data_IF_863940654300
#
_entry.id   IF_863940654300
#
_cell.length_a   1.000
_cell.length_b   1.000
_cell.length_c   1.000
_cell.angle_alpha   90.00
_cell.angle_beta   90.00
_cell.angle_gamma   90.00
#
_symmetry.space_group_name_H-M   'P 1'
#
loop_
_entity.id
_entity.type
_entity.pdbx_description
1 polymer ?
#
# COMPACT_ATOMS: atom_id res chain seq x y z
N UNK A 1 1.86 23.69 15.35
CA UNK A 1 2.54 22.65 14.67
C UNK A 1 2.22 23.39 12.98
N UNK A 2 3.06 24.00 12.43
CA UNK A 2 2.79 23.80 10.98
C UNK A 2 3.01 22.63 9.99
N UNK A 3 2.55 22.27 9.33
CA UNK A 3 2.88 21.37 8.39
C UNK A 3 4.16 22.41 7.47
N UNK A 4 4.85 21.35 6.92
CA UNK A 4 5.67 21.82 5.60
C UNK A 4 4.87 21.86 4.43
N UNK A 5 5.01 22.68 4.04
CA UNK A 5 4.07 22.15 2.29
C UNK A 5 5.17 23.26 1.42
N UNK A 6 5.35 22.36 0.40
CA UNK A 6 6.45 22.75 -0.23
C UNK A 6 6.12 22.66 -1.77
N UNK A 7 7.07 23.92 -2.67
CA UNK A 7 6.89 24.84 -3.33
C UNK A 7 6.61 23.48 -4.32
N UNK A 8 7.56 22.66 -4.93
CA UNK A 8 7.69 21.66 -5.71
C UNK A 8 8.09 20.24 -4.85
N UNK A 9 7.79 19.42 -5.51
CA UNK A 9 8.52 17.95 -5.21
C UNK A 9 7.18 17.03 -4.34
N UNK A 10 7.69 15.94 -4.06
CA UNK A 10 7.16 15.06 -3.09
C UNK A 10 6.99 14.81 -1.64
N UNK A 11 6.22 14.92 -1.06
CA UNK A 11 5.94 14.65 0.34
C UNK A 11 5.39 12.90 0.97
N UNK A 12 5.62 12.25 1.59
CA UNK A 12 5.44 10.63 2.09
C UNK A 12 5.12 10.86 3.27
N UNK A 13 3.69 10.41 3.58
CA UNK A 13 3.40 10.14 4.94
C UNK A 13 2.91 8.73 5.08
N UNK A 14 3.22 8.20 6.10
CA UNK A 14 3.05 6.89 6.46
C UNK A 14 1.58 6.80 7.83
N UNK A 15 0.56 6.33 7.07
CA UNK A 15 -0.30 5.82 7.94
C UNK A 15 -1.00 4.29 8.44
N UNK A 16 -1.34 3.94 9.72
CA UNK A 16 -1.63 2.60 9.93
C UNK A 16 -3.15 2.83 10.02
N UNK A 17 -3.95 2.19 9.08
CA UNK A 17 -4.66 1.72 9.05
C UNK A 17 -5.69 0.89 9.71
N UNK A 18 -5.35 -0.23 9.70
CA UNK A 18 -5.93 -0.48 10.85
C UNK A 18 -4.57 -1.76 11.11
N UNK A 19 -4.59 -3.36 12.14
CA UNK A 19 -3.14 -3.91 12.32
C UNK A 19 -2.61 -4.69 11.61
N UNK A 20 -3.05 -4.69 10.17
CA UNK A 20 -2.52 -5.04 9.09
C UNK A 20 -2.53 -4.86 7.93
N UNK A 21 -2.93 -3.29 7.41
CA UNK A 21 -3.22 -2.28 6.81
C UNK A 21 -2.33 -1.51 6.69
N UNK A 22 -0.91 -1.04 6.32
CA UNK A 22 -0.14 0.27 6.19
C UNK A 22 -0.40 0.95 4.61
N UNK A 23 -0.55 2.26 4.83
CA UNK A 23 -0.52 3.60 3.86
C UNK A 23 0.87 4.35 3.57
N UNK A 24 0.95 4.30 2.56
CA UNK A 24 1.65 5.37 2.60
C UNK A 24 1.23 6.50 1.49
N UNK A 25 1.18 7.69 2.14
CA UNK A 25 0.30 8.95 1.12
C UNK A 25 1.25 9.46 0.64
N UNK A 26 1.93 9.63 -0.81
CA UNK A 26 2.46 10.72 -1.30
C UNK A 26 1.28 11.68 -2.41
N UNK A 27 2.01 12.97 -1.81
CA UNK A 27 1.34 14.20 -2.25
C UNK A 27 2.27 14.71 -3.00
N UNK A 28 2.06 14.98 -4.21
CA UNK A 28 2.83 15.81 -5.34
C UNK A 28 2.52 17.35 -5.21
N UNK A 29 3.54 18.30 -5.49
CA UNK A 29 3.11 19.69 -4.74
C UNK A 29 3.62 20.52 -6.41
N UNK A 30 3.05 21.31 -6.49
CA UNK A 30 3.23 22.35 -7.42
C UNK A 30 2.95 23.93 -6.86
N UNK A 31 3.87 24.84 -7.35
CA UNK A 31 3.76 25.98 -6.47
C UNK A 31 2.56 26.02 -4.92
N UNK A 32 3.39 25.34 -3.97
CA UNK A 32 2.76 25.17 -2.94
C UNK A 32 1.32 24.49 -3.03
N UNK A 33 0.82 24.11 -4.05
CA UNK A 33 -0.48 23.55 -3.80
C UNK A 33 -0.17 21.78 -4.88
N UNK A 34 -1.51 20.76 -3.91
CA UNK A 34 -1.39 19.36 -4.20
C UNK A 34 -2.04 19.87 -5.69
N UNK A 35 -0.83 19.06 -6.50
CA UNK A 35 -1.56 18.68 -7.93
C UNK A 35 -1.94 17.15 -8.26
N UNK A 36 -1.33 15.88 -7.33
CA UNK A 36 -2.01 14.91 -7.33
C UNK A 36 -1.08 14.15 -6.15
N UNK A 37 -2.21 12.44 -5.29
CA UNK A 37 -1.75 12.17 -4.54
C UNK A 37 -2.02 10.19 -5.30
N UNK A 38 -0.97 9.92 -4.32
CA UNK A 38 -0.78 8.31 -4.78
C UNK A 38 -0.49 7.49 -3.29
N UNK A 39 -1.30 6.87 -3.30
CA UNK A 39 -1.43 5.55 -2.04
C UNK A 39 -0.89 4.42 -2.30
N UNK A 40 0.01 4.67 -1.41
CA UNK A 40 0.41 3.04 -1.54
C UNK A 40 0.52 2.18 -0.63
N UNK A 41 -0.28 1.14 -0.63
CA UNK A 41 -1.04 0.28 0.04
C UNK A 41 0.01 -0.99 0.08
N UNK A 42 0.22 -1.35 1.83
CA UNK A 42 0.56 -2.54 2.25
C UNK A 42 -0.08 -3.26 3.22
N UNK A 43 -0.85 -4.45 2.88
CA UNK A 43 -1.25 -5.65 3.54
C UNK A 43 -0.33 -6.48 3.99
N UNK A 44 -0.82 -6.85 5.36
CA UNK A 44 0.05 -8.31 5.17
C UNK A 44 -0.84 -9.25 6.45
N UNK A 45 -0.74 -10.30 5.56
CA UNK A 45 -1.42 -11.70 6.06
C UNK A 45 -0.65 -12.67 6.84
N UNK A 46 -0.93 -12.83 8.18
CA UNK A 46 -0.29 -14.35 8.83
C UNK A 46 -0.62 -15.28 8.54
N UNK A 47 -0.07 -16.26 8.24
CA UNK A 47 -0.34 -17.68 7.68
C UNK A 47 0.26 -18.70 8.42
N UNK A 48 -0.02 -19.81 9.05
CA UNK A 48 0.43 -20.98 9.51
C UNK A 48 0.89 -22.41 9.04
N UNK A 49 0.68 -21.72 7.43
CA UNK A 49 0.98 -23.11 6.79
C UNK A 49 0.96 -22.50 4.96
N UNK A 50 1.73 -23.43 4.16
CA UNK A 50 1.47 -23.15 2.63
C UNK A 50 0.12 -23.48 2.43
N UNK A 51 -0.82 -24.05 2.98
CA UNK A 51 -2.03 -24.34 2.23
C UNK A 51 -3.04 -23.36 2.62
N UNK A 52 -2.96 -22.78 4.07
CA UNK A 52 -3.51 -20.93 4.53
C UNK A 52 -2.61 -20.33 3.33
N UNK A 53 -1.46 -20.17 3.06
CA UNK A 53 -1.08 -19.12 1.95
C UNK A 53 -1.48 -19.09 0.47
N UNK A 54 -1.73 -20.47 0.15
CA UNK A 54 -2.38 -20.56 -1.62
C UNK A 54 -3.65 -19.78 -1.54
N UNK A 55 -4.59 -20.27 -0.04
CA UNK A 55 -5.79 -19.81 -0.38
C UNK A 55 -5.80 -18.19 -0.29
N UNK A 56 -5.05 -17.45 0.93
CA UNK A 56 -4.78 -16.20 0.36
C UNK A 56 -4.12 -15.43 -0.89
N UNK A 57 -3.16 -15.98 -1.29
CA UNK A 57 -2.72 -15.61 -2.94
C UNK A 57 -3.71 -15.70 -3.77
N UNK A 58 -4.74 -17.00 -3.66
CA UNK A 58 -5.83 -16.90 -4.46
C UNK A 58 -6.53 -15.99 -4.49
N UNK A 59 -7.44 -15.57 -3.08
CA UNK A 59 -8.09 -14.46 -2.85
C UNK A 59 -7.88 -13.04 -3.34
N UNK A 60 -6.53 -12.63 -3.03
CA UNK A 60 -5.34 -12.04 -3.72
C UNK A 60 -5.50 -11.54 -5.03
N UNK A 61 -5.18 -12.49 -5.52
CA UNK A 61 -5.35 -12.70 -6.90
C UNK A 61 -6.76 -12.52 -7.73
N UNK A 62 -7.76 -12.52 -7.17
CA UNK A 62 -9.30 -12.40 -7.56
C UNK A 62 -9.25 -11.32 -7.47
N UNK A 63 -9.20 -9.85 -6.40
CA UNK A 63 -9.10 -9.03 -6.36
C UNK A 63 -8.17 -8.39 -6.93
N UNK A 64 -7.00 -8.78 -7.38
CA UNK A 64 -6.48 -7.93 -8.51
C UNK A 64 -7.25 -8.04 -9.72
N UNK A 65 -7.91 -9.17 -9.86
CA UNK A 65 -8.57 -9.32 -11.29
C UNK A 65 -9.77 -8.56 -11.19
N UNK A 66 -10.50 -8.49 -10.16
CA UNK A 66 -11.88 -7.51 -10.46
C UNK A 66 -11.62 -5.88 -10.22
N UNK A 67 -10.47 -5.17 -9.91
CA UNK A 67 -10.38 -3.84 -9.40
C UNK A 67 -9.11 -3.58 -10.30
N UNK A 68 -9.75 -2.77 -11.35
CA UNK A 68 -8.95 -2.17 -11.99
C UNK A 68 -7.83 -1.06 -11.69
N UNK A 69 -8.12 -0.63 -10.46
CA UNK A 69 -7.69 0.75 -9.87
C UNK A 69 -6.51 0.51 -9.05
N UNK A 70 -5.83 -0.88 -8.90
CA UNK A 70 -4.67 -1.32 -8.31
C UNK A 70 -3.38 -1.09 -9.53
N UNK A 71 -2.83 -0.36 -9.03
CA UNK A 71 -1.44 -0.10 -10.06
C UNK A 71 -0.71 -1.10 -9.16
N UNK A 72 0.46 -1.63 -9.85
CA UNK A 72 1.39 -2.94 -9.81
C UNK A 72 1.37 -3.87 -8.74
N UNK A 73 0.25 -4.00 -8.67
CA UNK A 73 0.11 -5.05 -7.44
C UNK A 73 1.11 -6.16 -7.36
N UNK A 74 1.64 -6.71 -5.93
CA UNK A 74 2.14 -7.83 -5.78
C UNK A 74 2.06 -8.46 -4.64
N UNK A 75 1.87 -9.63 -4.77
CA UNK A 75 1.98 -11.15 -3.82
C UNK A 75 3.18 -11.22 -3.22
N UNK A 76 3.69 -10.83 -2.15
CA UNK A 76 5.69 -11.49 -1.68
C UNK A 76 5.18 -12.68 -0.54
N UNK A 77 5.98 -13.52 0.02
CA UNK A 77 5.93 -14.19 1.31
C UNK A 77 7.13 -13.05 2.18
N UNK A 78 6.83 -13.15 3.32
CA UNK A 78 7.61 -12.66 4.31
C UNK A 78 7.85 -13.83 5.36
N UNK A 79 9.39 -13.92 5.67
CA UNK A 79 9.59 -15.13 6.20
C UNK A 79 9.86 -13.90 7.97
N UNK A 80 10.45 -13.09 7.83
CA UNK A 80 10.29 -12.28 9.28
C UNK A 80 9.53 -13.18 10.29
N UNK A 81 8.18 -13.20 10.19
CA UNK A 81 7.24 -13.74 11.43
C UNK A 81 7.49 -15.10 11.58
N UNK A 82 8.23 -15.68 11.39
CA UNK A 82 9.35 -17.28 11.98
C UNK A 82 9.86 -17.03 12.95
N UNK A 83 10.16 -15.55 13.01
CA UNK A 83 11.77 -15.58 13.83
C UNK A 83 10.69 -15.43 15.41
N UNK A 84 9.98 -14.65 14.95
CA UNK A 84 8.64 -14.41 15.99
C UNK A 84 7.70 -15.81 16.68
N UNK A 85 6.76 -16.43 15.64
CA UNK A 85 6.00 -17.36 15.88
C UNK A 85 6.50 -18.48 14.39
N UNK A 86 7.28 -19.34 15.48
CA UNK A 86 7.79 -20.64 14.85
C UNK A 86 6.62 -20.84 13.67
N UNK A 87 6.74 -21.72 13.07
CA UNK A 87 6.04 -22.10 11.57
C UNK A 87 4.75 -21.25 10.97
N UNK A 88 5.10 -19.61 11.67
CA UNK A 88 4.33 -18.13 10.71
C UNK A 88 5.27 -18.19 9.52
N UNK A 89 4.36 -17.30 8.88
CA UNK A 89 5.01 -16.01 7.79
C UNK A 89 3.81 -15.24 7.09
N UNK A 90 4.21 -14.33 6.63
CA UNK A 90 3.34 -13.36 6.15
C UNK A 90 3.06 -13.03 4.68
N UNK A 91 2.49 -13.13 3.86
CA UNK A 91 1.48 -13.23 2.52
C UNK A 91 1.54 -11.44 2.72
N UNK A 92 2.24 -10.78 2.01
CA UNK A 92 2.02 -9.30 1.52
C UNK A 92 1.93 -8.73 0.20
N UNK A 93 0.70 -8.28 0.60
CA UNK A 93 -0.12 -7.66 -0.70
C UNK A 93 0.31 -6.03 -0.58
N UNK A 94 0.65 -5.38 -1.69
CA UNK A 94 1.27 -4.70 -2.04
C UNK A 94 0.82 -3.89 -4.01
N UNK A 95 0.02 -2.83 -3.18
CA UNK A 95 -0.35 -1.82 -4.54
C UNK A 95 -0.45 -0.45 -4.46
N UNK A 96 -0.74 0.35 -5.69
CA UNK A 96 -0.68 1.22 -5.71
C UNK A 96 -2.51 2.06 -5.89
N UNK A 97 -2.86 2.60 -5.35
CA UNK A 97 -3.95 3.56 -5.75
C UNK A 97 -3.77 5.12 -6.20
N UNK A 98 -4.53 5.85 -6.99
CA UNK A 98 -4.36 7.25 -7.52
C UNK A 98 -5.66 7.62 -6.23
N UNK A 99 -4.87 8.79 -5.84
CA UNK A 99 -5.93 9.44 -5.02
C UNK A 99 -6.42 10.68 -5.88
N UNK A 100 -7.00 12.07 -4.95
CA UNK A 100 -7.54 12.38 -5.92
C UNK A 100 -6.30 13.23 -6.57
N UNK A 101 -6.64 13.70 -7.86
CA UNK A 101 -6.09 14.41 -8.28
C UNK A 101 -6.61 15.72 -9.08
N UNK A 102 -5.67 17.04 -9.12
CA UNK A 102 -6.14 18.29 -9.72
C UNK A 102 -5.76 18.57 -10.81
N UNK A 103 -6.65 18.83 -11.31
CA UNK A 103 -6.83 19.55 -13.04
C UNK A 103 -6.06 20.68 -12.77
N UNK A 104 -4.69 20.99 -13.08
CA UNK A 104 -3.77 22.50 -13.29
C UNK A 104 -3.68 23.08 -14.31
N UNK A 105 -4.46 22.37 -15.78
CA UNK A 105 -4.55 23.21 -17.16
C UNK A 105 -5.36 24.50 -17.04
N UNK A 106 -6.32 24.26 -16.04
CA UNK A 106 -7.26 25.49 -16.09
C UNK A 106 -6.33 26.84 -15.35
#
# INVERSE_FOLDING_TARGET
>A
MKKFVPEFGKVKERQQLDDNTMVEVEKNYQNHNIIGTKLHYEERFRVGSMAEARDKVDELTMRIEKDEGLINPSIQYDGRAKMVYKGSFDVVFKYTKLGAQRNISQ
#
